data_IF_611796547821
#
_entry.id   IF_611796547821
#
_cell.length_a   1.000
_cell.length_b   1.000
_cell.length_c   1.000
_cell.angle_alpha   90.00
_cell.angle_beta   90.00
_cell.angle_gamma   90.00
#
_symmetry.space_group_name_H-M   'P 1'
#
loop_
_entity.id
_entity.type
_entity.pdbx_description
1 polymer ?
#
# COMPACT_ATOMS: atom_id res chain seq x y z
N UNK A 1 -9.27 0.70 -8.81
CA UNK A 1 -8.71 1.98 -10.04
C UNK A 1 -7.82 1.40 -10.36
N UNK A 2 -7.58 2.00 -11.74
CA UNK A 2 -6.72 2.24 -12.56
C UNK A 2 -5.87 3.44 -13.20
N UNK A 3 -4.66 3.66 -12.21
CA UNK A 3 -3.67 4.83 -13.14
C UNK A 3 -3.41 4.83 -14.06
N UNK A 4 -4.07 5.69 -15.41
CA UNK A 4 -4.33 5.53 -16.99
C UNK A 4 -2.66 6.66 -17.58
N UNK A 5 -2.62 7.99 -16.46
CA UNK A 5 -1.56 8.81 -16.50
C UNK A 5 -1.52 9.59 -15.28
N UNK A 6 -0.34 10.10 -15.45
CA UNK A 6 0.00 10.69 -13.84
C UNK A 6 0.88 12.28 -14.96
N UNK A 7 0.93 13.34 -13.75
CA UNK A 7 2.21 14.06 -13.86
C UNK A 7 3.01 14.50 -12.58
N UNK A 8 4.01 14.99 -12.44
CA UNK A 8 4.80 15.34 -11.54
C UNK A 8 5.70 17.02 -11.83
N UNK A 9 5.22 17.59 -10.51
CA UNK A 9 5.83 18.86 -11.17
C UNK A 9 6.26 19.60 -10.08
N UNK A 10 7.33 20.27 -9.92
CA UNK A 10 8.38 20.72 -8.58
C UNK A 10 8.82 19.84 -7.37
N UNK A 11 8.85 19.09 -7.79
CA UNK A 11 9.39 17.93 -6.77
C UNK A 11 10.88 17.14 -7.07
N UNK A 12 11.96 17.80 -6.21
CA UNK A 12 12.89 17.35 -6.18
C UNK A 12 13.63 18.05 -7.25
N UNK A 13 13.96 16.58 -7.86
CA UNK A 13 14.82 16.96 -9.41
C UNK A 13 13.77 16.94 -10.40
N UNK A 14 12.70 16.94 -10.32
CA UNK A 14 11.80 17.20 -11.45
C UNK A 14 10.90 18.49 -11.21
N UNK A 15 11.00 19.20 -12.49
CA UNK A 15 10.70 20.73 -12.33
C UNK A 15 9.01 20.34 -13.53
N UNK A 16 8.75 19.40 -14.36
CA UNK A 16 7.87 19.05 -14.75
C UNK A 16 7.65 17.64 -15.69
N UNK A 17 6.92 16.54 -15.41
CA UNK A 17 7.37 15.14 -16.05
C UNK A 17 6.57 15.53 -17.50
N UNK A 18 5.57 16.82 -17.73
CA UNK A 18 4.88 16.17 -18.70
C UNK A 18 3.63 15.35 -18.28
N UNK A 19 3.06 14.50 -18.83
CA UNK A 19 1.82 14.11 -18.64
C UNK A 19 2.54 12.85 -19.45
N UNK A 20 2.11 11.35 -18.46
CA UNK A 20 2.57 10.29 -18.49
C UNK A 20 2.29 9.36 -18.26
N UNK A 21 1.33 8.49 -19.70
CA UNK A 21 0.75 7.31 -19.68
C UNK A 21 1.43 6.38 -19.04
N UNK A 22 1.12 5.14 -18.07
CA UNK A 22 0.86 4.16 -18.06
C UNK A 22 0.50 3.04 -18.11
N UNK A 23 0.57 1.51 -18.42
CA UNK A 23 -0.22 0.15 -18.37
C UNK A 23 -0.10 -0.42 -17.21
N UNK A 24 -0.69 -1.63 -16.74
CA UNK A 24 -1.12 -2.15 -15.65
C UNK A 24 0.56 -2.47 -15.24
N UNK A 25 1.61 -2.60 -16.24
CA UNK A 25 2.71 -3.04 -15.64
C UNK A 25 3.36 -1.67 -16.66
N UNK A 26 4.66 -1.16 -15.98
CA UNK A 26 5.87 -0.24 -17.09
C UNK A 26 6.56 -0.35 -15.45
N UNK A 27 7.50 -0.10 -16.75
CA UNK A 27 9.40 0.44 -16.10
C UNK A 27 10.01 1.72 -16.55
N UNK A 28 10.21 2.34 -15.10
CA UNK A 28 11.17 3.43 -15.85
C UNK A 28 12.23 3.47 -15.54
N UNK A 29 13.41 3.30 -17.24
CA UNK A 29 14.74 2.68 -17.18
C UNK A 29 15.55 4.03 -17.49
N UNK A 30 16.58 3.89 -17.30
CA UNK A 30 17.53 4.98 -17.22
C UNK A 30 18.79 4.75 -16.42
N UNK A 31 20.18 5.91 -16.31
CA UNK A 31 21.03 5.83 -15.65
C UNK A 31 20.95 6.23 -14.04
N UNK A 32 21.74 5.68 -13.19
CA UNK A 32 21.75 6.04 -11.75
C UNK A 32 21.41 7.89 -11.67
N UNK A 33 20.73 7.89 -10.57
CA UNK A 33 20.54 9.64 -11.00
C UNK A 33 19.98 9.96 -11.44
N UNK A 34 19.53 9.42 -12.40
CA UNK A 34 18.17 10.07 -13.62
C UNK A 34 17.34 10.77 -13.34
N UNK A 35 16.25 10.07 -11.72
CA UNK A 35 15.12 10.99 -11.07
C UNK A 35 14.25 9.75 -11.28
N UNK A 36 14.55 8.30 -11.77
CA UNK A 36 13.64 7.21 -11.63
C UNK A 36 12.98 6.88 -10.26
N UNK A 37 13.93 7.23 -8.81
CA UNK A 37 13.74 6.93 -7.98
C UNK A 37 12.39 8.07 -7.22
N UNK A 38 13.06 9.02 -7.50
CA UNK A 38 11.95 10.53 -7.88
C UNK A 38 10.59 10.56 -8.66
N UNK A 39 10.77 9.59 -9.30
CA UNK A 39 9.28 9.92 -9.77
C UNK A 39 8.33 8.98 -9.30
N UNK A 40 8.78 7.47 -8.60
CA UNK A 40 8.08 6.49 -8.02
C UNK A 40 7.71 6.96 -6.66
N UNK A 41 8.35 7.89 -5.96
CA UNK A 41 8.04 8.50 -4.74
C UNK A 41 7.52 9.55 -4.63
N UNK A 42 7.48 10.52 -5.94
CA UNK A 42 6.49 11.35 -6.32
C UNK A 42 4.51 11.23 -6.72
N UNK A 43 5.05 9.88 -6.79
CA UNK A 43 3.35 8.92 -6.87
C UNK A 43 2.67 8.34 -5.46
N UNK A 44 3.50 8.48 -4.26
CA UNK A 44 3.18 8.55 -3.13
C UNK A 44 2.32 9.73 -3.02
N UNK A 45 2.91 10.43 -3.17
CA UNK A 45 1.80 12.10 -2.70
C UNK A 45 0.53 12.13 -2.86
N UNK A 46 -0.05 10.64 -4.18
CA UNK A 46 -1.41 10.66 -4.65
C UNK A 46 -2.09 9.50 -3.05
N UNK A 47 -0.92 9.34 -2.42
CA UNK A 47 -2.25 8.51 -1.38
C UNK A 47 -2.60 9.46 0.06
N UNK A 48 -3.88 8.95 0.49
CA UNK A 48 -5.02 9.50 0.97
C UNK A 48 -4.18 10.84 1.59
N UNK A 49 -2.93 10.56 2.97
CA UNK A 49 -2.50 11.25 3.75
C UNK A 49 -0.60 11.04 3.26
N UNK A 50 -0.11 12.20 3.12
CA UNK A 50 1.37 12.07 2.88
C UNK A 50 1.96 13.23 3.31
N UNK A 51 3.25 12.53 4.75
CA UNK A 51 3.62 14.24 5.01
C UNK A 51 4.41 14.86 4.10
N UNK A 52 4.57 16.13 3.28
CA UNK A 52 5.38 16.70 2.71
C UNK A 52 6.80 17.22 3.41
N UNK A 53 7.72 16.95 3.10
CA UNK A 53 8.59 18.10 3.59
C UNK A 53 9.55 19.08 2.83
N UNK A 54 10.12 19.54 3.15
CA UNK A 54 10.68 20.98 2.27
C UNK A 54 11.60 20.10 1.45
N UNK A 55 12.28 19.24 1.76
CA UNK A 55 13.43 18.33 0.67
C UNK A 55 12.83 17.86 -0.06
N UNK A 56 10.94 17.70 -0.37
CA UNK A 56 10.85 17.19 -1.64
C UNK A 56 10.27 18.11 -2.42
N UNK A 57 10.49 19.81 -2.11
CA UNK A 57 10.22 20.58 -3.03
C UNK A 57 11.56 21.00 -4.12
N UNK A 58 10.97 21.20 -5.46
CA UNK A 58 12.52 21.59 -5.87
C UNK A 58 12.52 23.16 -5.93
N UNK A 59 13.99 23.26 -5.10
CA UNK A 59 14.75 24.40 -4.97
C UNK A 59 14.87 25.05 -6.96
N UNK A 60 14.75 24.82 -7.52
CA UNK A 60 14.97 25.74 -8.89
C UNK A 60 13.63 26.28 -8.92
N UNK A 61 12.23 25.88 -8.12
CA UNK A 61 11.03 26.78 -8.27
C UNK A 61 10.30 27.14 -6.84
N UNK A 62 11.12 27.85 -6.20
CA UNK A 62 10.98 28.36 -4.97
C UNK A 62 9.89 29.93 -5.10
N UNK A 63 9.91 30.25 -6.24
CA UNK A 63 9.26 31.50 -6.88
C UNK A 63 7.57 31.30 -7.30
N UNK A 64 7.60 30.25 -7.89
CA UNK A 64 6.10 29.04 -8.47
C UNK A 64 5.44 28.37 -6.98
N UNK A 65 6.25 28.13 -6.03
CA UNK A 65 5.65 27.37 -4.76
C UNK A 65 5.12 28.14 -4.24
N UNK A 66 5.59 29.66 -4.29
CA UNK A 66 4.58 30.36 -3.44
C UNK A 66 3.09 30.58 -3.64
N UNK A 67 2.50 30.20 -4.43
CA UNK A 67 1.41 29.96 -4.92
C UNK A 67 1.01 28.52 -4.85
N UNK A 68 -0.18 28.31 -4.94
CA UNK A 68 -0.72 26.87 -4.73
C UNK A 68 -0.41 26.12 -6.36
N UNK A 69 0.19 24.97 -6.17
CA UNK A 69 0.22 24.09 -7.45
C UNK A 69 0.01 22.88 -7.14
N UNK A 70 -0.29 21.81 -8.28
CA UNK A 70 -0.36 20.83 -8.51
C UNK A 70 1.04 19.83 -8.51
N UNK A 71 1.47 19.42 -7.17
CA UNK A 71 2.88 18.67 -6.74
C UNK A 71 2.62 17.46 -7.79
N UNK A 72 1.72 16.43 -7.84
CA UNK A 72 1.68 15.47 -8.55
C UNK A 72 -0.16 15.44 -8.62
N UNK A 73 -0.19 14.85 -10.08
CA UNK A 73 -2.41 14.40 -10.29
C UNK A 73 -1.86 13.13 -10.99
N UNK A 74 -3.17 12.60 -11.23
CA UNK A 74 -3.63 10.85 -11.48
C UNK A 74 -4.72 10.96 -12.33
N UNK A 75 -4.52 10.41 -13.51
CA UNK A 75 -6.00 10.20 -14.08
C UNK A 75 -6.36 8.89 -14.06
N UNK A 76 -7.66 8.35 -13.20
CA UNK A 76 -7.59 7.13 -12.72
C UNK A 76 -9.07 6.33 -13.83
N UNK A 77 -9.13 5.40 -13.92
CA UNK A 77 -10.04 4.75 -14.53
C UNK A 77 -10.60 4.18 -13.45
N UNK A 78 -12.01 3.95 -13.21
CA UNK A 78 -12.80 2.93 -12.80
C UNK A 78 -13.63 1.77 -13.48
N UNK A 79 -13.55 0.82 -12.74
CA UNK A 79 -13.75 -0.61 -13.03
C UNK A 79 -15.45 -1.05 -12.89
N UNK A 80 -15.92 -1.77 -13.85
CA UNK A 80 -17.53 -1.71 -13.53
C UNK A 80 -18.15 -2.14 -11.81
N UNK A 81 -17.64 -2.76 -11.02
CA UNK A 81 -17.83 -2.39 -9.78
C UNK A 81 -17.58 -1.28 -9.26
N UNK A 82 -17.00 -0.26 -8.82
CA UNK A 82 -16.25 0.71 -8.37
C UNK A 82 -17.51 1.70 -9.07
N UNK A 83 -17.46 1.73 -10.42
CA UNK A 83 -18.59 2.81 -11.26
C UNK A 83 -20.05 2.48 -10.41
N UNK A 84 -20.67 0.87 -10.18
CA UNK A 84 -21.57 0.40 -9.86
C UNK A 84 -21.57 0.83 -7.97
N UNK A 85 -20.95 0.40 -7.55
CA UNK A 85 -21.03 0.79 -5.61
C UNK A 85 -20.86 2.77 -5.68
N UNK A 86 -20.07 3.47 -6.74
CA UNK A 86 -20.64 4.70 -6.43
C UNK A 86 -21.38 5.40 -7.15
N UNK A 87 -22.50 4.88 -7.97
CA UNK A 87 -23.98 5.11 -8.56
C UNK A 87 -24.90 4.39 -7.41
N UNK A 88 -25.07 3.13 -6.68
CA UNK A 88 -25.79 2.59 -5.45
C UNK A 88 -25.54 3.68 -4.35
N UNK A 89 -24.66 4.16 -4.04
CA UNK A 89 -24.69 4.97 -3.13
C UNK A 89 -25.00 6.20 -3.58
N UNK A 90 -24.84 7.04 -4.45
CA UNK A 90 -25.07 8.14 -4.86
C UNK A 90 -25.86 8.06 -6.36
N UNK A 91 -27.17 8.39 -6.38
CA UNK A 91 -28.58 7.88 -7.06
C UNK A 91 -28.63 9.19 -8.39
N UNK A 92 -28.51 10.00 -8.24
CA UNK A 92 -28.74 11.62 -8.74
C UNK A 92 -26.99 11.81 -9.57
N UNK A 93 -25.58 11.46 -8.95
CA UNK A 93 -25.04 11.71 -10.12
C UNK A 93 -24.98 11.07 -11.11
N UNK A 94 -24.34 11.69 -12.07
CA UNK A 94 -23.86 10.87 -13.55
C UNK A 94 -22.77 9.81 -12.87
N UNK A 95 -22.95 8.64 -13.93
CA UNK A 95 -21.71 7.41 -13.95
C UNK A 95 -20.64 8.11 -13.96
N UNK A 96 -19.36 7.98 -12.93
CA UNK A 96 -18.43 8.11 -12.59
C UNK A 96 -17.53 7.51 -13.13
N UNK A 97 -17.12 7.26 -14.79
CA UNK A 97 -15.82 6.49 -15.18
C UNK A 97 -14.36 6.99 -14.76
N UNK A 98 -13.99 7.88 -14.78
CA UNK A 98 -12.96 8.80 -14.79
C UNK A 98 -12.73 9.35 -13.49
N UNK A 99 -12.02 9.72 -12.89
CA UNK A 99 -11.43 10.88 -11.63
C UNK A 99 -10.44 11.31 -11.73
N UNK A 100 -9.62 12.27 -11.65
CA UNK A 100 -8.47 12.77 -11.15
C UNK A 100 -8.42 13.21 -9.71
N UNK A 101 -7.10 12.11 -9.09
CA UNK A 101 -6.52 12.27 -7.86
C UNK A 101 -5.73 13.52 -7.89
N UNK A 102 -5.14 14.71 -7.22
CA UNK A 102 -4.63 15.11 -7.37
C UNK A 102 -3.63 16.04 -5.78
N UNK A 103 -2.31 15.99 -5.87
CA UNK A 103 -2.00 16.71 -4.59
C UNK A 103 -1.44 18.31 -4.44
N UNK A 104 -1.72 19.17 -3.83
CA UNK A 104 -0.90 20.32 -3.50
C UNK A 104 0.26 20.22 -3.04
N UNK A 105 1.13 21.65 -3.09
CA UNK A 105 2.48 22.03 -2.21
C UNK A 105 0.52 22.59 -0.77
N UNK A 106 0.05 22.55 -0.89
CA UNK A 106 -0.41 23.81 0.27
C UNK A 106 -1.25 22.90 1.06
N UNK A 107 -1.48 21.09 0.51
CA UNK A 107 -2.92 20.72 1.17
C UNK A 107 -2.18 19.23 1.04
N UNK A 108 -2.19 18.92 2.67
CA UNK A 108 -1.36 17.83 3.28
C UNK A 108 -2.45 16.70 2.49
N UNK A 109 -3.53 16.47 2.18
CA UNK A 109 -4.53 15.68 1.91
C UNK A 109 -4.81 15.73 0.16
N UNK A 110 -4.65 14.12 -0.46
CA UNK A 110 -5.51 14.52 -1.56
C UNK A 110 -6.49 15.03 -2.16
N UNK A 111 -6.68 15.05 -3.47
CA UNK A 111 -8.04 15.84 -3.66
C UNK A 111 -8.23 15.23 -4.78
N UNK A 112 -9.33 15.75 -4.99
CA UNK A 112 -10.79 14.44 -6.18
C UNK A 112 -10.96 15.84 -7.57
N UNK A 113 -11.22 15.11 -8.59
CA UNK A 113 -11.75 15.84 -9.69
C UNK A 113 -11.80 15.24 -10.51
N UNK A 114 -13.65 15.58 -11.28
CA UNK A 114 -14.64 14.89 -11.27
C UNK A 114 -14.50 15.06 -13.23
N UNK A 115 -13.80 16.00 -13.21
CA UNK A 115 -13.99 16.69 -14.74
C UNK A 115 -15.53 17.43 -15.15
N UNK A 116 -16.00 16.95 -16.15
CA UNK A 116 -17.21 17.40 -16.74
C UNK A 116 -18.05 16.81 -15.76
N UNK A 117 -18.30 15.93 -14.87
CA UNK A 117 -19.51 15.38 -14.23
C UNK A 117 -19.80 16.68 -13.44
N UNK A 118 -21.40 17.10 -13.70
CA UNK A 118 -21.89 17.84 -13.06
C UNK A 118 -22.41 17.25 -11.22
N UNK A 119 -22.02 17.97 -10.31
CA UNK A 119 -21.52 17.36 -9.43
C UNK A 119 -22.85 18.49 -8.68
N UNK A 120 -23.96 18.59 -7.81
CA UNK A 120 -24.73 19.74 -6.88
C UNK A 120 -23.67 19.99 -5.72
N UNK A 121 -23.40 21.49 -6.05
CA UNK A 121 -22.32 21.98 -5.01
C UNK A 121 -23.32 22.87 -3.81
N UNK A 122 -24.83 22.28 -4.11
CA UNK A 122 -25.78 23.03 -3.06
C UNK A 122 -25.87 21.54 -2.22
N UNK A 123 -25.86 22.65 -0.81
CA UNK A 123 -25.88 21.89 0.45
C UNK A 123 -27.41 21.30 0.90
N UNK A 124 -26.45 19.88 0.74
CA UNK A 124 -27.82 19.03 0.31
C UNK A 124 -28.13 19.01 2.12
N UNK A 125 -29.45 19.77 2.42
CA UNK A 125 -29.64 20.06 3.90
C UNK A 125 -30.49 18.97 4.04
N UNK A 126 -30.67 17.81 3.32
CA UNK A 126 -31.14 16.55 4.06
C UNK A 126 -30.16 15.45 4.64
N UNK A 127 -28.87 15.43 4.33
CA UNK A 127 -27.56 14.63 4.46
C UNK A 127 -27.36 14.54 5.58
N UNK A 128 -26.45 15.53 6.39
CA UNK A 128 -25.33 15.46 7.42
C UNK A 128 -25.58 16.77 8.10
N UNK A 129 -26.55 17.27 8.09
CA UNK A 129 -26.85 18.36 9.40
C UNK A 129 -26.82 18.08 10.72
N UNK A 130 -26.46 18.45 12.21
CA UNK A 130 -26.34 18.01 13.43
C UNK A 130 -28.03 17.29 13.75
N UNK A 131 -28.75 17.82 13.66
CA UNK A 131 -30.40 17.59 13.46
C UNK A 131 -30.47 16.20 13.01
N UNK A 132 -30.35 15.67 11.71
CA UNK A 132 -30.18 14.28 11.04
C UNK A 132 -29.29 13.30 11.58
N UNK A 133 -28.22 14.17 12.28
CA UNK A 133 -27.36 12.95 12.69
C UNK A 133 -28.20 12.60 14.04
N UNK A 134 -28.43 13.68 15.01
CA UNK A 134 -29.32 13.26 16.72
C UNK A 134 -30.35 12.41 16.33
N UNK A 135 -31.05 12.35 14.88
CA UNK A 135 -32.40 11.98 14.37
C UNK A 135 -31.97 10.71 14.41
N UNK A 136 -30.72 10.28 13.69
CA UNK A 136 -30.24 8.90 13.66
C UNK A 136 -30.06 8.66 14.75
N UNK A 137 -29.13 9.19 15.93
CA UNK A 137 -29.01 8.41 16.95
C UNK A 137 -30.60 8.20 18.33
N UNK A 138 -30.80 8.87 17.74
CA UNK A 138 -32.31 8.70 18.72
C UNK A 138 -33.26 7.69 18.17
N UNK A 139 -33.40 7.21 16.61
CA UNK A 139 -33.73 6.34 16.09
C UNK A 139 -32.75 5.31 16.91
N UNK A 140 -31.48 5.35 16.73
CA UNK A 140 -30.60 4.02 17.18
C UNK A 140 -31.40 3.67 18.54
N UNK A 141 -31.44 4.91 19.63
CA UNK A 141 -31.67 5.41 20.98
C UNK A 141 -33.07 4.44 21.22
N UNK A 142 -34.21 4.56 20.01
CA UNK A 142 -35.43 3.47 20.60
C UNK A 142 -35.37 2.21 20.25
N UNK A 143 -34.22 1.87 19.65
CA UNK A 143 -33.81 0.66 19.58
C UNK A 143 -33.60 -0.96 20.37
N UNK A 144 -32.44 0.84 21.39
CA UNK A 144 -31.60 -0.35 23.07
C UNK A 144 -32.74 -0.63 24.16
N UNK A 145 -32.73 -1.45 24.46
CA UNK A 145 -33.61 -2.21 25.65
C UNK A 145 -33.45 -0.98 26.93
N UNK A 146 -34.77 -0.66 27.69
CA UNK A 146 -34.80 0.23 28.57
C UNK A 146 -34.23 0.47 29.68
N UNK A 147 -33.67 -0.91 30.26
CA UNK A 147 -32.39 -1.57 31.06
C UNK A 147 -31.09 -0.76 30.67
N UNK A 148 -30.73 -0.81 29.70
CA UNK A 148 -29.68 -0.20 28.62
C UNK A 148 -29.67 1.45 28.51
N UNK A 149 -30.64 1.75 28.29
CA UNK A 149 -31.11 3.14 27.59
C UNK A 149 -31.04 4.19 29.05
N UNK A 150 -31.57 4.12 29.95
CA UNK A 150 -31.88 4.44 31.55
C UNK A 150 -30.42 5.26 31.93
N UNK A 151 -29.74 3.86 31.51
CA UNK A 151 -28.05 4.24 32.31
C UNK A 151 -27.11 4.83 31.06
N UNK A 152 -27.93 4.97 30.18
CA UNK A 152 -26.96 6.00 29.31
C UNK A 152 -26.90 7.58 29.56
N UNK A 153 -26.09 8.22 29.19
CA UNK A 153 -26.03 9.88 28.90
C UNK A 153 -26.24 10.12 27.41
N UNK A 154 -27.51 10.68 27.53
CA UNK A 154 -28.01 11.41 25.94
C UNK A 154 -27.85 12.60 25.70
N UNK A 155 -27.77 13.48 26.79
CA UNK A 155 -27.49 15.29 26.64
C UNK A 155 -26.84 15.54 25.84
N UNK A 156 -25.60 14.80 25.47
CA UNK A 156 -24.71 15.37 24.10
C UNK A 156 -25.63 16.01 22.71
N UNK A 157 -26.47 14.60 22.77
CA UNK A 157 -27.09 14.23 21.15
C UNK A 157 -28.37 15.45 21.68
N UNK A 158 -29.54 16.15 22.78
CA UNK A 158 -30.28 16.91 22.90
C UNK A 158 -29.79 18.50 23.11
N UNK A 159 -28.81 18.92 22.16
CA UNK A 159 -28.35 20.17 22.06
C UNK A 159 -27.93 20.73 20.87
N UNK A 160 -27.16 21.90 21.07
CA UNK A 160 -26.33 22.27 20.21
C UNK A 160 -25.15 21.34 19.61
N UNK A 161 -24.39 21.34 18.73
CA UNK A 161 -23.16 20.63 18.19
C UNK A 161 -22.14 21.29 19.29
N UNK A 162 -21.14 20.78 19.11
CA UNK A 162 -19.96 20.80 20.24
C UNK A 162 -19.42 22.40 19.85
N UNK A 163 -18.52 22.67 20.63
CA UNK A 163 -18.22 24.12 20.39
C UNK A 163 -16.60 23.90 19.36
N UNK A 164 -16.04 22.99 19.69
CA UNK A 164 -14.88 22.27 18.67
C UNK A 164 -14.88 20.85 18.37
N UNK A 165 -14.08 20.57 17.59
CA UNK A 165 -13.61 18.82 16.90
C UNK A 165 -13.05 17.61 18.44
N UNK A 166 -12.52 18.32 19.35
CA UNK A 166 -12.01 17.80 20.59
C UNK A 166 -13.46 17.30 21.73
N UNK A 167 -14.11 18.39 21.68
CA UNK A 167 -15.13 18.22 22.31
C UNK A 167 -16.17 16.91 21.69
N UNK A 168 -16.33 17.05 20.49
CA UNK A 168 -16.81 16.73 19.83
C UNK A 168 -16.61 14.50 20.48
N UNK A 169 -15.30 14.42 20.02
CA UNK A 169 -14.50 12.93 19.94
C UNK A 169 -14.39 12.48 21.36
N UNK A 170 -14.56 13.58 22.12
CA UNK A 170 -14.23 13.18 23.63
C UNK A 170 -15.81 12.89 23.90
N UNK A 171 -16.95 13.66 23.60
CA UNK A 171 -18.06 12.86 23.86
C UNK A 171 -18.57 11.85 23.21
N UNK A 172 -18.33 11.65 21.83
CA UNK A 172 -18.71 10.55 21.25
C UNK A 172 -17.99 9.44 22.09
N UNK A 173 -16.52 9.22 22.04
CA UNK A 173 -15.97 8.04 23.07
C UNK A 173 -16.68 7.61 24.31
N UNK A 174 -16.97 9.01 24.94
CA UNK A 174 -17.37 8.34 26.31
C UNK A 174 -18.35 7.71 25.91
N UNK A 175 -19.11 8.45 25.33
CA UNK A 175 -20.89 8.05 24.88
C UNK A 175 -20.86 5.88 24.05
N UNK A 176 -20.17 5.63 23.44
CA UNK A 176 -19.40 4.51 23.07
C UNK A 176 -19.28 3.63 23.70
N UNK A 177 -17.97 4.40 24.79
CA UNK A 177 -17.24 3.57 26.12
C UNK A 177 -18.44 3.06 26.63
N UNK A 178 -19.25 3.35 27.74
CA UNK A 178 -20.51 3.59 28.22
C UNK A 178 -21.56 2.25 27.45
N UNK A 179 -21.65 2.84 26.11
CA UNK A 179 -22.77 1.59 25.30
C UNK A 179 -22.10 0.23 25.54
N UNK A 180 -20.82 0.08 25.21
CA UNK A 180 -19.87 -0.93 25.27
C UNK A 180 -19.99 -1.77 26.35
N UNK A 181 -19.89 -1.14 27.93
CA UNK A 181 -19.84 -1.66 29.22
C UNK A 181 -21.28 -2.18 29.25
N UNK A 182 -22.51 -1.54 29.19
CA UNK A 182 -23.64 -1.55 29.61
C UNK A 182 -24.49 -2.62 28.63
N UNK A 183 -23.70 -2.87 27.07
CA UNK A 183 -24.71 -3.66 26.10
C UNK A 183 -23.86 -4.92 25.82
N UNK A 184 -22.55 -5.28 26.81
CA UNK A 184 -21.86 -6.26 26.47
C UNK A 184 -22.37 -7.82 26.55
N UNK A 185 -23.62 -7.75 26.57
CA UNK A 185 -24.03 -9.48 26.58
C UNK A 185 -25.21 -9.13 25.13
N UNK A 186 -25.11 -7.85 24.25
CA UNK A 186 -26.04 -7.64 22.99
C UNK A 186 -25.35 -6.94 22.44
N UNK A 187 -24.48 -7.59 21.44
CA UNK A 187 -23.15 -7.20 20.43
C UNK A 187 -24.09 -6.38 19.19
N UNK A 188 -24.80 -7.41 19.14
CA UNK A 188 -26.06 -6.37 17.63
C UNK A 188 -25.94 -4.80 18.04
N UNK A 189 -25.99 -4.11 19.70
CA UNK A 189 -26.20 -2.82 19.40
C UNK A 189 -25.00 -2.16 19.24
N UNK A 190 -23.74 -2.88 19.45
CA UNK A 190 -22.73 -2.44 19.66
C UNK A 190 -21.85 -1.97 18.27
N UNK A 191 -21.95 -3.15 17.47
CA UNK A 191 -22.17 -3.30 16.01
C UNK A 191 -23.17 -2.30 15.14
N UNK A 192 -24.31 -2.03 15.86
CA UNK A 192 -25.16 -0.45 15.21
C UNK A 192 -24.46 0.62 15.34
N UNK A 193 -24.16 0.49 16.60
CA UNK A 193 -23.66 1.70 17.21
C UNK A 193 -21.98 2.21 16.09
N UNK A 194 -21.37 1.21 16.12
CA UNK A 194 -20.04 1.30 15.12
C UNK A 194 -20.47 1.52 14.01
N UNK A 195 -21.62 1.45 13.06
CA UNK A 195 -22.18 1.86 11.65
C UNK A 195 -22.53 3.51 12.28
N UNK A 196 -23.04 4.02 12.78
CA UNK A 196 -23.03 5.04 13.13
C UNK A 196 -21.75 5.95 13.57
N UNK A 197 -21.00 6.08 14.25
CA UNK A 197 -20.20 6.34 14.83
C UNK A 197 -18.56 6.85 13.80
N UNK A 198 -18.76 5.35 13.33
CA UNK A 198 -17.70 5.35 12.06
C UNK A 198 -18.07 6.01 10.67
N UNK A 199 -19.10 5.93 10.28
CA UNK A 199 -19.85 6.96 9.02
C UNK A 199 -18.95 7.86 8.49
N UNK A 200 -18.25 7.63 7.63
CA UNK A 200 -17.37 9.36 7.30
C UNK A 200 -18.49 10.09 7.18
N UNK A 201 -19.68 10.77 7.12
CA UNK A 201 -20.74 11.53 7.45
C UNK A 201 -20.77 11.82 8.52
N UNK A 202 -20.44 11.46 9.84
CA UNK A 202 -20.28 11.69 11.29
C UNK A 202 -19.21 12.58 11.44
N UNK A 203 -18.40 12.86 10.65
CA UNK A 203 -17.40 13.70 11.18
C UNK A 203 -17.86 14.94 12.01
N UNK A 204 -17.08 14.98 12.90
CA UNK A 204 -17.39 17.40 13.25
C UNK A 204 -17.60 18.41 12.34
N UNK A 205 -17.11 18.25 11.20
CA UNK A 205 -16.59 19.04 10.44
C UNK A 205 -17.87 19.19 9.21
N UNK A 206 -17.90 17.68 8.85
CA UNK A 206 -19.37 17.78 8.04
C UNK A 206 -20.43 17.62 8.46
N UNK A 207 -20.82 17.74 10.02
CA UNK A 207 -22.37 17.95 10.57
C UNK A 207 -22.43 19.24 11.24
N UNK A 208 -21.20 20.03 10.50
CA UNK A 208 -21.19 21.31 11.10
C UNK A 208 -21.48 22.40 9.88
N UNK A 209 -20.77 21.84 8.88
CA UNK A 209 -20.77 22.97 7.88
C UNK A 209 -22.00 22.69 7.02
N UNK A 210 -23.15 21.41 6.73
CA UNK A 210 -23.82 20.94 5.75
C UNK A 210 -22.78 20.13 4.77
N UNK A 211 -22.80 19.17 4.23
CA UNK A 211 -21.85 18.37 3.46
C UNK A 211 -22.59 18.44 1.83
N UNK A 212 -22.23 19.04 0.78
CA UNK A 212 -22.53 18.89 -0.48
C UNK A 212 -22.54 17.91 -0.95
N UNK A 213 -23.30 17.77 -1.84
CA UNK A 213 -23.36 16.20 -2.67
C UNK A 213 -21.68 15.92 -3.01
N UNK A 214 -20.83 17.12 -3.61
CA UNK A 214 -19.50 16.41 -4.10
C UNK A 214 -18.64 16.56 -2.27
N UNK A 215 -19.00 16.96 -1.22
CA UNK A 215 -17.83 16.53 -0.35
C UNK A 215 -18.49 15.26 0.01
N UNK A 216 -19.82 14.62 0.10
CA UNK A 216 -19.94 13.24 0.68
C UNK A 216 -19.51 12.40 -0.60
N UNK A 217 -19.30 12.42 -1.92
CA UNK A 217 -18.77 11.82 -2.85
C UNK A 217 -17.54 11.74 -3.05
N UNK A 218 -16.93 12.85 -2.11
CA UNK A 218 -15.38 12.92 -2.09
C UNK A 218 -14.85 11.70 -0.88
N UNK A 219 -15.37 12.04 0.17
CA UNK A 219 -15.26 10.95 1.25
C UNK A 219 -15.63 9.62 1.34
N UNK A 220 -16.71 9.08 0.46
CA UNK A 220 -17.10 7.93 -0.09
C UNK A 220 -16.38 7.15 -0.75
N UNK A 221 -15.67 8.11 -1.79
CA UNK A 221 -14.08 7.80 -2.41
C UNK A 221 -13.17 7.28 -1.73
N UNK A 222 -12.35 8.23 -1.12
CA UNK A 222 -11.84 8.19 -0.07
C UNK A 222 -11.33 7.25 0.62
N UNK A 223 -12.38 6.82 1.70
CA UNK A 223 -12.97 5.83 2.65
C UNK A 223 -12.96 4.27 1.55
N UNK A 224 -13.42 4.36 0.96
CA UNK A 224 -13.57 3.17 -0.05
C UNK A 224 -13.22 2.84 -1.31
N UNK A 225 -12.75 3.96 -2.11
CA UNK A 225 -12.24 3.61 -3.37
C UNK A 225 -10.59 3.76 -3.66
N UNK A 226 -10.14 4.78 -2.60
CA UNK A 226 -9.28 5.54 -2.90
C UNK A 226 -7.65 4.91 -2.95
N UNK A 227 -7.08 4.94 -4.43
CA UNK A 227 -6.09 3.46 -4.49
C UNK A 227 -5.24 3.40 -3.82
N UNK A 228 -4.37 2.52 -3.55
CA UNK A 228 -3.21 2.24 -2.29
C UNK A 228 -1.96 2.08 -3.34
N UNK A 229 -1.12 3.47 -3.08
CA UNK A 229 0.22 3.51 -3.43
C UNK A 229 1.15 2.80 -2.69
N UNK A 230 1.97 1.55 -2.81
CA UNK A 230 2.47 1.29 -1.86
C UNK A 230 3.99 1.15 -2.53
N UNK A 231 5.12 1.90 -1.83
CA UNK A 231 6.54 2.23 -2.33
C UNK A 231 7.22 1.06 -1.73
N UNK A 232 8.21 0.41 -2.58
CA UNK A 232 9.20 -0.62 -2.11
C UNK A 232 10.65 0.34 -2.24
N UNK A 233 11.46 0.53 -1.60
CA UNK A 233 12.96 0.45 -1.57
C UNK A 233 13.71 -0.35 -0.93
N UNK A 234 14.53 -0.16 -1.18
CA UNK A 234 15.65 -0.69 -0.20
C UNK A 234 15.43 -2.63 0.51
N UNK A 235 15.41 -3.81 -0.36
CA UNK A 235 14.17 -4.92 -0.15
C UNK A 235 15.20 -5.21 1.44
N UNK A 236 15.19 -5.29 2.43
CA UNK A 236 14.90 -5.50 3.84
C UNK A 236 15.23 -7.02 3.88
N UNK A 237 16.22 -7.31 3.80
CA UNK A 237 16.38 -9.19 3.71
C UNK A 237 15.96 -9.37 5.14
N UNK A 238 14.68 -10.53 5.20
CA UNK A 238 15.04 -11.44 6.56
C UNK A 238 16.14 -12.01 6.96
N UNK A 239 16.19 -11.72 7.99
CA UNK A 239 17.33 -12.47 8.81
C UNK A 239 16.88 -13.83 8.97
N UNK A 240 17.67 -15.35 8.92
CA UNK A 240 17.09 -16.43 8.97
C UNK A 240 17.44 -16.93 10.35
N UNK A 241 18.04 -16.79 11.28
CA UNK A 241 17.54 -16.43 12.82
C UNK A 241 17.53 -15.46 13.57
N UNK A 242 15.97 -15.50 13.74
CA UNK A 242 15.62 -14.07 15.10
C UNK A 242 15.72 -14.97 16.83
N UNK A 243 16.32 -13.35 17.12
CA UNK A 243 16.58 -13.39 18.49
C UNK A 243 15.46 -13.03 18.83
N UNK A 244 14.28 -13.82 19.64
CA UNK A 244 12.84 -13.36 20.49
C UNK A 244 13.22 -12.47 21.63
N UNK A 245 14.46 -12.92 22.18
CA UNK A 245 14.79 -11.70 23.47
C UNK A 245 14.96 -10.25 22.92
N UNK A 246 15.56 -10.18 22.03
CA UNK A 246 15.85 -8.83 21.40
C UNK A 246 14.76 -8.43 20.82
N UNK A 247 14.29 -9.23 19.92
CA UNK A 247 12.78 -8.96 19.48
C UNK A 247 11.91 -8.02 20.09
N UNK A 248 11.19 -8.92 20.99
CA UNK A 248 10.65 -7.97 22.04
C UNK A 248 10.38 -6.98 23.09
N UNK A 249 12.28 -6.53 22.91
CA UNK A 249 12.69 -5.75 23.44
C UNK A 249 12.47 -4.40 22.96
N UNK A 250 12.69 -4.47 21.45
CA UNK A 250 12.84 -3.58 20.69
C UNK A 250 11.04 -3.13 20.60
N UNK A 251 9.87 -3.98 20.63
CA UNK A 251 8.57 -3.64 20.85
C UNK A 251 8.43 -2.12 21.85
N UNK A 252 8.98 -2.39 22.60
CA UNK A 252 8.44 -1.55 24.06
C UNK A 252 9.29 -0.32 24.06
N UNK A 253 10.65 -0.12 23.04
CA UNK A 253 11.04 1.28 23.03
C UNK A 253 10.98 2.45 22.29
N UNK A 254 10.24 3.49 22.91
CA UNK A 254 10.56 4.85 21.94
C UNK A 254 11.47 4.61 20.80
N UNK A 255 10.56 5.08 19.61
CA UNK A 255 11.57 4.83 18.12
C UNK A 255 12.45 6.18 17.98
N UNK A 256 12.86 6.72 18.71
CA UNK A 256 13.68 7.78 18.99
C UNK A 256 15.30 7.42 19.24
N UNK A 257 15.35 5.37 19.41
CA UNK A 257 16.73 5.14 19.83
C UNK A 257 17.38 4.25 18.96
N UNK A 258 16.11 3.59 17.83
CA UNK A 258 16.98 2.90 16.46
C UNK A 258 17.34 3.09 15.83
N UNK A 259 19.10 2.45 15.54
CA UNK A 259 19.19 2.64 14.10
C UNK A 259 18.76 2.37 13.01
N UNK A 260 18.53 2.93 11.66
CA UNK A 260 17.22 2.36 10.59
C UNK A 260 17.69 1.36 10.30
N UNK A 261 18.85 0.57 10.14
CA UNK A 261 19.10 -0.79 10.47
C UNK A 261 18.34 -1.29 11.19
N UNK A 262 18.49 -1.44 12.50
CA UNK A 262 17.43 -1.92 13.28
C UNK A 262 15.97 -2.27 13.33
N UNK A 263 15.53 -0.97 13.17
CA UNK A 263 14.07 -1.07 12.94
C UNK A 263 13.51 -1.90 11.43
N UNK A 264 14.60 -1.80 10.61
CA UNK A 264 14.33 -2.65 9.39
C UNK A 264 14.22 -4.13 9.40
N UNK A 265 15.15 -4.67 10.78
CA UNK A 265 15.12 -6.35 10.83
C UNK A 265 13.87 -6.22 11.65
N UNK A 266 13.07 -5.59 12.66
CA UNK A 266 11.36 -5.92 13.57
C UNK A 266 10.68 -5.91 12.19
N UNK A 267 10.66 -4.98 11.40
CA UNK A 267 9.61 -5.13 10.46
C UNK A 267 9.65 -6.55 9.62
N UNK A 268 10.59 -6.54 9.25
CA UNK A 268 10.98 -7.75 7.98
C UNK A 268 10.31 -9.13 8.98
N UNK A 269 10.62 -9.12 10.14
CA UNK A 269 10.38 -10.31 11.05
C UNK A 269 8.93 -10.43 11.60
N UNK A 270 8.24 -8.77 11.61
CA UNK A 270 7.07 -8.80 11.95
C UNK A 270 6.01 -9.50 10.84
N UNK A 271 6.61 -8.93 9.46
CA UNK A 271 5.90 -9.46 8.72
C UNK A 271 5.88 -11.25 8.48
N UNK A 272 6.87 -11.85 8.30
CA UNK A 272 7.23 -12.92 8.49
C UNK A 272 6.49 -13.49 9.90
N UNK A 273 5.83 -13.02 11.05
CA UNK A 273 5.00 -13.55 11.93
C UNK A 273 3.41 -13.66 11.87
N UNK A 274 3.49 -12.45 11.07
CA UNK A 274 1.80 -12.26 10.51
C UNK A 274 1.50 -12.86 9.59
N UNK A 275 2.43 -13.17 8.85
CA UNK A 275 2.11 -14.55 8.01
C UNK A 275 1.98 -16.39 8.18
N UNK A 276 2.57 -15.92 9.10
CA UNK A 276 3.01 -17.47 9.75
C UNK A 276 1.65 -17.47 10.52
N UNK A 277 0.71 -16.41 11.06
CA UNK A 277 -0.33 -15.88 12.10
C UNK A 277 0.28 -16.59 13.36
N UNK A 278 1.45 -16.22 13.41
CA UNK A 278 2.07 -16.67 14.76
C UNK A 278 1.80 -15.27 15.72
N UNK A 279 1.41 -15.94 17.22
CA UNK A 279 1.09 -14.86 18.13
C UNK A 279 3.05 -14.77 19.22
N UNK A 280 3.42 -13.76 19.70
CA UNK A 280 4.10 -14.07 20.69
C UNK A 280 4.24 -14.84 21.94
N UNK A 281 2.81 -14.08 22.31
CA UNK A 281 2.19 -14.76 23.17
C UNK A 281 2.08 -15.92 23.80
N UNK A 282 1.38 -16.07 22.23
CA UNK A 282 1.05 -17.91 22.07
C UNK A 282 2.24 -18.24 22.12
N UNK A 283 3.54 -18.16 21.62
CA UNK A 283 4.58 -18.50 21.92
C UNK A 283 5.69 -18.97 22.69
N UNK A 284 4.77 -17.88 23.48
CA UNK A 284 5.74 -18.19 24.91
C UNK A 284 4.76 -18.68 26.29
N UNK A 285 3.57 -18.97 25.76
CA UNK A 285 2.81 -19.93 26.56
C UNK A 285 3.31 -21.07 26.15
N UNK A 286 3.07 -21.84 24.88
CA UNK A 286 3.21 -22.64 24.39
C UNK A 286 4.69 -23.47 24.88
N UNK A 287 5.91 -22.43 25.01
CA UNK A 287 7.01 -23.36 25.67
C UNK A 287 6.95 -23.94 27.19
N UNK A 288 6.10 -23.67 27.71
CA UNK A 288 5.73 -24.74 28.62
C UNK A 288 5.58 -26.03 28.18
N UNK A 289 4.68 -26.48 27.18
CA UNK A 289 5.02 -28.05 27.12
C UNK A 289 5.31 -28.21 25.60
N UNK A 290 5.92 -28.82 25.48
CA UNK A 290 7.15 -29.34 24.18
C UNK A 290 6.16 -29.78 23.34
N UNK A 291 4.91 -30.58 23.67
CA UNK A 291 3.93 -31.17 22.56
C UNK A 291 3.19 -29.63 21.60
N UNK A 292 3.01 -29.23 22.52
CA UNK A 292 2.32 -27.52 22.20
C UNK A 292 3.23 -26.57 21.46
N UNK A 293 4.38 -26.43 21.55
CA UNK A 293 5.45 -25.57 20.99
C UNK A 293 5.26 -26.01 19.75
N UNK A 294 5.55 -27.73 19.49
CA UNK A 294 5.97 -28.26 18.36
C UNK A 294 4.62 -28.49 17.64
N UNK A 295 3.41 -28.87 18.41
CA UNK A 295 2.04 -28.44 17.10
C UNK A 295 2.37 -26.77 16.34
N UNK A 296 2.32 -25.74 17.50
CA UNK A 296 2.12 -24.13 17.07
C UNK A 296 3.24 -24.13 15.90
N UNK A 297 4.30 -24.21 15.72
CA UNK A 297 5.60 -23.79 15.21
C UNK A 297 5.37 -25.26 13.69
N UNK A 298 4.50 -26.21 13.70
CA UNK A 298 3.98 -26.62 12.79
C UNK A 298 2.89 -26.13 11.87
N UNK A 299 2.00 -25.85 12.83
CA UNK A 299 0.80 -25.06 11.97
C UNK A 299 1.82 -23.73 11.27
N UNK A 300 2.29 -22.80 12.10
CA UNK A 300 3.06 -21.53 11.30
C UNK A 300 3.74 -22.10 10.25
N UNK A 301 4.75 -22.58 10.37
CA UNK A 301 5.21 -23.47 9.22
C UNK A 301 4.40 -23.63 7.90
N UNK A 302 3.16 -24.75 8.32
CA UNK A 302 2.37 -24.49 7.17
C UNK A 302 1.92 -23.64 6.37
N UNK A 303 1.07 -22.55 6.99
CA UNK A 303 0.56 -21.41 7.10
C UNK A 303 1.64 -20.41 5.97
N UNK A 304 3.02 -20.73 6.61
CA UNK A 304 3.64 -20.06 5.92
C UNK A 304 4.17 -20.39 4.59
N UNK A 305 4.17 -21.61 4.44
CA UNK A 305 4.31 -22.24 3.18
C UNK A 305 3.26 -22.34 1.76
N UNK A 306 1.76 -22.43 2.74
CA UNK A 306 0.89 -21.96 1.95
C UNK A 306 0.88 -21.30 1.29
N UNK A 307 1.00 -19.68 1.79
CA UNK A 307 0.74 -18.56 1.34
C UNK A 307 2.23 -17.85 0.52
N UNK A 308 3.55 -18.88 0.90
CA UNK A 308 4.30 -18.22 -0.10
C UNK A 308 4.64 -18.77 -1.23
N UNK A 309 4.01 -20.21 -1.50
CA UNK A 309 4.17 -21.63 -2.29
C UNK A 309 3.38 -20.24 -3.76
N UNK A 310 2.17 -20.01 -3.98
CA UNK A 310 1.55 -19.75 -4.70
C UNK A 310 2.36 -17.86 -5.59
N UNK A 311 3.49 -16.84 -4.93
CA UNK A 311 4.10 -15.96 -5.53
C UNK A 311 5.39 -16.87 -6.15
N UNK A 312 5.86 -18.23 -5.23
CA UNK A 312 7.09 -18.92 -5.27
C UNK A 312 7.46 -19.13 -6.92
N UNK A 313 7.90 -18.72 -7.68
CA UNK A 313 8.89 -19.77 -8.92
C UNK A 313 10.01 -20.44 -9.12
N UNK A 314 9.17 -22.22 -9.42
CA UNK A 314 10.32 -23.24 -9.55
C UNK A 314 9.91 -24.19 -9.01
N UNK A 315 10.89 -25.45 -7.95
CA UNK A 315 10.47 -26.04 -7.50
C UNK A 315 9.85 -25.31 -6.28
N UNK A 316 8.45 -25.89 -5.67
CA UNK A 316 7.97 -25.26 -4.57
C UNK A 316 9.04 -25.44 -3.44
N UNK A 317 8.20 -24.39 -2.12
CA UNK A 317 9.70 -24.53 -1.10
C UNK A 317 8.88 -24.99 -0.21
N UNK A 318 9.51 -25.62 0.94
CA UNK A 318 8.62 -25.79 2.44
C UNK A 318 9.46 -25.04 3.27
N UNK A 319 8.73 -24.75 4.27
CA UNK A 319 9.58 -23.36 5.06
C UNK A 319 9.20 -24.43 6.45
N UNK A 320 10.06 -24.22 7.30
CA UNK A 320 10.01 -24.33 8.31
C UNK A 320 10.69 -23.78 9.93
N UNK A 321 9.75 -23.44 10.42
CA UNK A 321 9.98 -22.56 12.05
C UNK A 321 10.47 -23.41 13.01
N UNK A 322 12.05 -23.14 13.56
CA UNK A 322 12.28 -23.85 14.51
C UNK A 322 12.74 -22.95 15.63
N UNK A 323 12.76 -23.33 16.60
CA UNK A 323 12.91 -22.73 18.22
C UNK A 323 13.99 -23.39 18.74
N UNK A 324 15.32 -22.71 19.23
CA UNK A 324 16.34 -23.61 20.16
C UNK A 324 16.07 -22.91 21.26
N UNK A 325 16.27 -24.10 22.20
CA UNK A 325 16.56 -23.47 23.85
C UNK A 325 17.13 -21.77 24.20
N UNK A 326 17.80 -21.48 23.56
CA UNK A 326 18.21 -20.36 23.61
C UNK A 326 17.44 -18.88 23.05
N UNK A 327 15.89 -19.34 22.53
CA UNK A 327 15.03 -18.24 21.99
C UNK A 327 15.77 -17.84 20.74
N UNK A 328 16.26 -18.25 19.60
CA UNK A 328 16.72 -18.14 18.62
C UNK A 328 15.59 -19.12 17.88
N UNK A 329 15.04 -18.23 17.05
CA UNK A 329 13.75 -18.39 16.37
C UNK A 329 14.24 -18.43 14.97
N UNK A 330 14.71 -19.85 13.84
CA UNK A 330 15.14 -20.07 13.12
C UNK A 330 14.78 -20.59 11.73
N UNK A 331 14.54 -19.95 10.35
CA UNK A 331 14.12 -20.42 9.57
C UNK A 331 14.43 -21.09 8.69
N UNK A 332 13.85 -22.49 8.02
CA UNK A 332 14.70 -23.81 7.37
C UNK A 332 13.87 -23.93 6.24
N UNK A 333 14.85 -23.81 5.07
CA UNK A 333 14.05 -23.98 4.00
C UNK A 333 14.35 -25.38 3.18
N UNK A 334 13.33 -26.22 2.76
CA UNK A 334 13.85 -26.98 1.76
C UNK A 334 13.23 -27.04 0.61
N UNK A 335 13.78 -27.28 -0.83
CA UNK A 335 13.21 -27.46 -2.48
C UNK A 335 12.40 -28.80 -2.18
N UNK A 336 11.20 -28.95 -2.38
CA UNK A 336 10.43 -29.69 -2.85
C UNK A 336 10.22 -29.94 -4.37
N UNK A 337 10.63 -31.18 -4.80
CA UNK A 337 10.32 -31.51 -6.34
C UNK A 337 9.19 -32.01 -6.36
N UNK A 338 9.07 -31.95 -7.77
CA UNK A 338 7.44 -32.92 -8.76
C UNK A 338 7.32 -34.38 -7.79
N UNK A 339 8.56 -35.00 -7.72
CA UNK A 339 8.23 -36.09 -7.38
C UNK A 339 8.11 -36.41 -5.92
N UNK A 340 7.91 -35.39 -5.04
CA UNK A 340 7.87 -35.19 -3.44
C UNK A 340 9.05 -35.36 -2.76
N UNK A 341 10.21 -35.78 -3.44
CA UNK A 341 11.47 -35.08 -2.67
C UNK A 341 12.03 -34.01 -2.28
N UNK A 342 12.43 -34.11 -1.36
CA UNK A 342 12.91 -32.83 -0.47
C UNK A 342 14.30 -33.06 -0.54
N UNK A 343 14.88 -31.61 -1.08
CA UNK A 343 16.21 -31.40 -1.08
C UNK A 343 17.05 -29.99 -0.58
N UNK A 344 18.16 -29.52 -0.85
CA UNK A 344 18.71 -28.70 -0.06
C UNK A 344 18.08 -27.94 1.31
N UNK A 345 17.59 -28.95 2.34
CA UNK A 345 17.55 -28.51 3.54
C UNK A 345 18.23 -27.90 4.58
N UNK A 346 18.05 -26.68 4.51
CA UNK A 346 19.12 -25.92 5.33
C UNK A 346 18.60 -24.29 6.16
N UNK A 347 19.06 -23.66 6.70
CA UNK A 347 18.85 -22.32 7.48
C UNK A 347 18.44 -21.51 5.86
N UNK A 348 17.86 -20.45 5.74
CA UNK A 348 17.79 -19.30 4.75
C UNK A 348 18.98 -18.55 5.18
N UNK A 349 19.81 -18.49 6.05
CA UNK A 349 20.75 -17.26 5.90
C UNK A 349 21.90 -17.73 5.04
N UNK A 350 21.76 -19.20 4.89
CA UNK A 350 23.09 -20.46 4.11
C UNK A 350 22.83 -20.70 2.64
N UNK A 351 21.14 -20.11 2.24
CA UNK A 351 20.75 -20.06 0.98
C UNK A 351 21.59 -18.92 0.36
N UNK A 352 21.57 -18.62 -1.09
CA UNK A 352 22.00 -17.76 -2.33
C UNK A 352 21.73 -16.43 -1.79
N UNK A 353 22.15 -15.54 -2.29
CA UNK A 353 21.73 -13.94 -1.76
C UNK A 353 20.81 -13.86 -2.19
N UNK A 354 20.78 -14.41 -4.06
CA UNK A 354 19.27 -14.25 -4.63
C UNK A 354 17.81 -15.02 -4.06
N UNK A 355 18.36 -15.93 -3.18
CA UNK A 355 16.88 -16.75 -2.76
C UNK A 355 16.57 -15.90 -1.64
N UNK A 356 17.67 -15.41 -0.81
CA UNK A 356 17.22 -14.69 0.34
C UNK A 356 16.27 -13.31 -0.21
N UNK A 357 16.92 -13.31 -1.02
CA UNK A 357 16.24 -11.43 -1.76
C UNK A 357 14.75 -12.47 -2.21
N UNK A 358 14.89 -13.30 -2.80
CA UNK A 358 13.27 -13.69 -3.47
C UNK A 358 12.68 -13.74 -2.24
N UNK A 359 12.70 -14.72 -1.49
CA UNK A 359 12.08 -15.24 -0.06
C UNK A 359 11.68 -13.68 0.34
N UNK A 360 12.66 -12.73 1.19
CA UNK A 360 12.36 -11.17 1.77
C UNK A 360 11.13 -10.82 0.84
N UNK A 361 11.10 -10.61 -0.16
CA UNK A 361 10.84 -10.06 -1.06
C UNK A 361 9.36 -10.56 -1.53
N UNK A 362 8.90 -11.79 -1.44
CA UNK A 362 7.65 -12.74 -1.38
C UNK A 362 7.17 -12.25 -0.36
N UNK A 363 7.71 -12.49 1.00
CA UNK A 363 7.36 -12.46 2.60
C UNK A 363 7.08 -11.30 2.33
N UNK A 364 7.60 -10.44 2.40
CA UNK A 364 7.44 -8.54 2.91
C UNK A 364 6.32 -8.01 1.80
N UNK A 365 6.28 -8.25 0.54
CA UNK A 365 5.05 -8.36 -0.28
C UNK A 365 3.50 -8.74 0.21
N UNK A 366 3.43 -10.03 0.42
CA UNK A 366 2.11 -10.86 0.70
C UNK A 366 1.77 -10.40 2.16
N UNK A 367 2.63 -9.86 3.28
CA UNK A 367 2.27 -9.73 4.32
C UNK A 367 1.82 -8.28 3.95
N UNK A 368 2.20 -7.11 3.09
CA UNK A 368 1.71 -6.10 2.87
C UNK A 368 0.20 -6.09 2.13
N UNK A 369 0.29 -7.08 1.05
CA UNK A 369 -0.61 -7.27 0.68
C UNK A 369 -2.19 -8.26 1.24
N UNK A 370 -1.60 -8.50 2.20
CA UNK A 370 -2.64 -9.40 3.38
C UNK A 370 -3.09 -8.49 4.05
N UNK A 371 -2.88 -7.96 5.05
CA UNK A 371 -2.76 -6.94 5.98
C UNK A 371 -3.79 -5.94 5.29
N UNK A 372 -3.48 -5.29 4.28
CA UNK A 372 -4.14 -4.28 4.12
C UNK A 372 -5.36 -4.78 2.78
N UNK A 373 -6.16 -5.80 2.94
CA UNK A 373 -6.55 -6.94 1.84
C UNK A 373 -6.42 -5.90 0.70
N UNK A 374 -4.85 -5.43 0.28
CA UNK A 374 -4.54 -5.00 -1.15
C UNK A 374 -5.15 -5.72 -2.26
N UNK A 375 -6.17 -5.85 -2.70
CA UNK A 375 -6.91 -6.08 -4.09
C UNK A 375 -6.63 -4.88 -4.57
N UNK A 376 -5.78 -4.52 -6.54
CA UNK A 376 -5.75 -3.17 -6.58
C UNK A 376 -4.85 -2.33 -6.18
N UNK A 377 -3.97 -2.89 -5.42
CA UNK A 377 -2.76 -1.80 -5.56
C UNK A 377 -1.93 -1.05 -6.45
N UNK A 378 -1.50 0.01 -6.55
CA UNK A 378 -0.62 0.49 -7.25
C UNK A 378 0.98 0.17 -6.80
N UNK A 379 1.89 -0.18 -7.43
CA UNK A 379 2.92 -0.81 -6.48
C UNK A 379 4.31 -0.29 -7.16
N UNK A 380 5.10 0.64 -6.62
CA UNK A 380 6.26 1.34 -7.13
C UNK A 380 7.01 0.28 -6.74
N UNK A 381 8.15 0.17 -7.48
CA UNK A 381 9.14 -1.11 -6.92
C UNK A 381 10.50 -0.29 -7.28
N UNK A 382 11.42 -0.16 -6.72
CA UNK A 382 12.63 1.09 -6.68
C UNK A 382 13.50 -0.04 -7.10
N UNK A 383 14.46 -0.32 -8.38
CA UNK A 383 15.58 -1.37 -8.22
C UNK A 383 14.81 -2.63 -7.78
N UNK A 384 13.92 -3.88 -8.48
CA UNK A 384 13.10 -4.33 -7.73
C UNK A 384 14.30 -5.82 -7.69
N UNK A 385 15.22 -5.65 -8.28
CA UNK A 385 16.16 -6.61 -8.69
C UNK A 385 18.36 -6.65 -8.45
N UNK A 386 18.42 -5.44 -8.14
CA UNK A 386 19.55 -4.34 -8.39
C UNK A 386 20.61 -5.73 -7.90
N UNK A 387 20.32 -6.46 -6.68
CA UNK A 387 22.30 -7.59 -6.39
C UNK A 387 21.68 -8.71 -6.91
N UNK A 388 20.75 -9.05 -7.87
CA UNK A 388 20.74 -10.48 -8.28
C UNK A 388 21.64 -10.81 -9.51
N UNK A 389 21.78 -11.93 -10.07
CA UNK A 389 22.32 -12.62 -10.89
C UNK A 389 21.22 -12.39 -11.72
N UNK A 390 21.75 -11.97 -13.10
CA UNK A 390 21.11 -12.29 -14.75
C UNK A 390 19.42 -13.15 -14.93
N UNK A 391 20.25 -13.85 -14.49
CA UNK A 391 18.55 -15.21 -14.55
C UNK A 391 17.69 -15.36 -13.40
N UNK A 392 18.28 -14.48 -12.60
CA UNK A 392 17.10 -14.77 -11.44
C UNK A 392 16.12 -13.25 -11.19
N UNK A 393 17.03 -11.99 -12.10
CA UNK A 393 16.57 -10.98 -12.14
C UNK A 393 15.03 -10.90 -13.16
N UNK A 394 15.50 -12.43 -14.57
CA UNK A 394 14.20 -12.87 -15.27
C UNK A 394 12.74 -13.01 -14.30
N UNK A 395 13.49 -14.12 -13.51
CA UNK A 395 12.71 -14.45 -13.09
C UNK A 395 11.65 -13.77 -12.06
N UNK A 396 12.37 -12.62 -11.19
CA UNK A 396 11.27 -11.38 -10.71
C UNK A 396 10.75 -10.40 -12.04
N UNK A 397 11.65 -10.18 -13.05
CA UNK A 397 10.50 -10.01 -14.15
C UNK A 397 9.12 -10.56 -14.34
N UNK A 398 9.11 -11.84 -14.37
CA UNK A 398 7.63 -12.38 -14.55
C UNK A 398 7.08 -12.41 -13.47
N UNK A 399 7.59 -12.30 -12.02
CA UNK A 399 6.55 -12.19 -10.86
C UNK A 399 6.14 -10.63 -11.21
N UNK A 400 6.86 -10.27 -11.79
CA UNK A 400 6.38 -8.38 -11.62
C UNK A 400 4.65 -8.89 -12.54
N UNK A 401 5.39 -9.35 -14.29
CA UNK A 401 3.96 -9.54 -14.86
C UNK A 401 2.73 -9.93 -13.96
N UNK A 402 3.31 -11.73 -13.51
CA UNK A 402 1.86 -12.33 -12.77
C UNK A 402 1.53 -11.38 -11.70
N UNK A 403 2.03 -10.16 -10.76
CA UNK A 403 1.44 -9.28 -9.84
C UNK A 403 0.97 -8.52 -10.21
N UNK A 404 0.91 -7.71 -12.00
CA UNK A 404 0.53 -6.58 -12.98
C UNK A 404 -1.02 -7.32 -13.02
N UNK A 405 -1.38 -8.33 -13.12
CA UNK A 405 -2.82 -9.53 -13.50
C UNK A 405 -3.87 -8.43 -12.43
N UNK A 406 -3.25 -8.76 -10.95
CA UNK A 406 -4.33 -8.01 -9.93
C UNK A 406 -3.88 -6.79 -9.70
N UNK A 407 -2.86 -6.42 -9.68
CA UNK A 407 -2.33 -5.26 -9.33
C UNK A 407 -2.17 -4.39 -10.05
N UNK A 408 -1.33 -2.94 -10.37
CA UNK A 408 -0.76 -1.98 -10.95
C UNK A 408 0.59 -2.20 -10.76
N UNK A 409 1.48 -2.59 -11.44
CA UNK A 409 2.93 -2.12 -11.47
C UNK A 409 3.49 -1.31 -11.80
N UNK A 410 4.85 -0.70 -11.21
CA UNK A 410 5.00 0.65 -11.97
C UNK A 410 6.72 0.34 -11.20
N UNK A 411 8.00 0.05 -11.90
CA UNK A 411 8.99 -0.03 -11.26
C UNK A 411 9.85 0.68 -11.99
N UNK A 412 11.39 1.20 -11.22
CA UNK A 412 12.37 1.63 -11.61
C UNK A 412 13.27 0.74 -12.24
N UNK A 413 14.61 0.74 -13.22
CA UNK A 413 15.63 -0.11 -13.30
C UNK A 413 16.44 0.16 -14.15
N UNK A 414 17.69 -0.08 -13.87
CA UNK A 414 18.78 0.21 -14.65
C UNK A 414 19.50 -1.06 -15.47
N UNK A 415 18.56 -2.36 -15.13
CA UNK A 415 19.14 -3.50 -15.87
C UNK A 415 18.62 -4.18 -16.57
N UNK A 416 19.20 -4.26 -17.59
CA UNK A 416 18.84 -5.12 -19.57
C UNK A 416 18.21 -6.08 -19.09
N UNK A 417 18.43 -6.47 -18.10
CA UNK A 417 17.49 -8.07 -17.72
C UNK A 417 15.66 -8.04 -17.16
N UNK A 418 15.81 -6.74 -16.83
CA UNK A 418 14.79 -6.26 -15.83
C UNK A 418 13.73 -5.90 -17.12
N UNK A 419 14.00 -5.19 -18.50
CA UNK A 419 13.12 -4.39 -19.46
C UNK A 419 12.99 -5.47 -20.62
N UNK A 420 12.87 -6.88 -20.10
CA UNK A 420 12.58 -8.42 -21.17
C UNK A 420 11.18 -8.40 -21.39
N UNK A 421 10.81 -8.12 -22.78
CA UNK A 421 9.60 -8.49 -23.61
C UNK A 421 8.31 -7.27 -23.01
N UNK A 422 8.82 -6.23 -22.76
CA UNK A 422 8.05 -5.20 -22.82
C UNK A 422 7.10 -5.06 -23.92
N UNK A 423 6.66 -4.48 -24.20
CA UNK A 423 5.67 -3.60 -24.97
C UNK A 423 6.30 -2.56 -25.13
N UNK A 424 6.81 -1.48 -26.69
CA UNK A 424 7.22 -0.49 -26.42
C UNK A 424 6.33 0.72 -25.69
N UNK A 425 5.21 0.80 -25.43
CA UNK A 425 4.57 1.66 -24.57
C UNK A 425 4.78 1.88 -23.46
N UNK A 426 5.13 0.58 -22.45
CA UNK A 426 5.20 0.44 -21.17
C UNK A 426 6.84 0.64 -20.84
N UNK A 427 7.53 1.08 -21.86
CA UNK A 427 8.73 1.33 -21.14
C UNK A 427 9.02 3.31 -21.42
N UNK A 428 9.53 3.57 -20.07
CA UNK A 428 9.68 5.38 -19.70
C UNK A 428 11.23 5.32 -19.44
N UNK A 429 11.93 6.15 -20.27
CA UNK A 429 13.04 6.87 -20.48
C UNK A 429 13.20 7.80 -19.47
N UNK A 430 13.98 7.73 -18.63
CA UNK A 430 14.37 8.42 -17.16
C UNK A 430 15.89 9.15 -17.73
N UNK A 431 15.88 10.25 -18.19
CA UNK A 431 17.06 11.00 -18.40
C UNK A 431 17.59 12.02 -17.62
N UNK A 432 17.74 12.55 -16.68
CA UNK A 432 18.87 13.91 -16.17
C UNK A 432 19.66 15.20 -17.54
N UNK A 433 18.75 16.11 -17.62
CA UNK A 433 19.36 16.72 -18.35
C UNK A 433 20.46 17.77 -17.03
N UNK A 434 22.19 17.49 -17.94
CA UNK A 434 22.99 17.81 -16.35
C UNK A 434 23.19 19.06 -16.68
N UNK A 435 22.41 19.90 -17.34
CA UNK A 435 22.78 21.67 -17.52
C UNK A 435 21.87 22.06 -16.70
N UNK A 436 20.56 21.75 -16.46
CA UNK A 436 19.39 22.06 -15.40
C UNK A 436 19.39 21.64 -14.52
N UNK A 437 19.84 20.09 -14.38
CA UNK A 437 19.61 19.50 -13.50
C UNK A 437 18.42 18.82 -12.85
N UNK A 438 17.65 18.38 -14.53
CA UNK A 438 16.03 18.37 -14.15
C UNK A 438 15.86 16.77 -14.83
N UNK A 439 15.21 15.98 -14.27
CA UNK A 439 14.41 15.22 -14.78
C UNK A 439 13.73 14.75 -15.99
N UNK A 440 13.97 14.60 -17.30
CA UNK A 440 12.84 14.30 -18.60
C UNK A 440 12.78 12.79 -18.65
N UNK A 441 11.74 13.13 -18.96
CA UNK A 441 11.17 11.10 -19.25
C UNK A 441 10.48 11.19 -20.34
N UNK A 442 10.78 10.27 -21.30
CA UNK A 442 10.13 9.84 -23.08
C UNK A 442 9.97 8.71 -22.99
N UNK A 443 9.09 8.47 -24.25
CA UNK A 443 8.74 7.35 -24.36
C UNK A 443 9.49 6.65 -25.30
N UNK A 444 9.98 7.33 -26.27
CA UNK A 444 10.97 7.11 -27.23
C UNK A 444 12.89 7.04 -27.08
N UNK A 445 12.77 5.56 -26.49
CA UNK A 445 14.17 5.40 -26.10
C UNK A 445 15.32 5.75 -26.93
N UNK A 446 15.02 5.91 -28.41
CA UNK A 446 15.51 6.40 -29.60
C UNK A 446 16.81 7.42 -29.29
N UNK A 447 15.91 8.48 -28.17
CA UNK A 447 16.25 9.79 -28.81
C UNK A 447 16.73 10.36 -27.33
N UNK A 448 16.89 8.94 -26.61
CA UNK A 448 17.76 9.30 -25.04
C UNK A 448 19.29 9.06 -25.93
N UNK A 449 20.83 9.35 -24.63
CA UNK A 449 21.57 9.27 -24.71
C UNK A 449 22.16 7.53 -24.81
N UNK A 450 23.18 7.67 -25.48
CA UNK A 450 24.20 5.99 -25.93
C UNK A 450 24.17 5.65 -24.70
N UNK A 451 24.52 5.82 -23.47
CA UNK A 451 24.46 5.16 -22.39
C UNK A 451 23.41 4.53 -21.38
N UNK A 452 22.00 5.39 -21.85
CA UNK A 452 21.05 5.08 -21.17
C UNK A 452 20.40 3.74 -22.68
N UNK A 453 20.69 4.09 -23.97
CA UNK A 453 19.91 3.28 -24.97
C UNK A 453 20.45 1.57 -25.24
N UNK A 454 22.11 2.04 -25.12
CA UNK A 454 22.77 0.56 -24.57
C UNK A 454 22.25 -0.60 -24.01
N UNK A 455 21.84 -0.36 -23.08
CA UNK A 455 20.93 -1.73 -22.11
C UNK A 455 19.68 -1.37 -22.38
N UNK A 456 18.97 -0.81 -22.73
CA UNK A 456 17.41 -0.78 -23.48
C UNK A 456 17.53 -1.77 -24.38
N UNK A 457 18.64 -1.54 -25.46
CA UNK A 457 19.10 -2.62 -27.01
C UNK A 457 19.19 -4.00 -26.54
N UNK A 458 19.88 -3.85 -25.71
CA UNK A 458 20.72 -5.30 -24.96
C UNK A 458 19.18 -5.88 -24.46
N UNK A 459 18.75 -5.51 -24.03
CA UNK A 459 17.47 -6.04 -23.43
C UNK A 459 16.66 -6.53 -24.48
N UNK A 460 16.17 -5.56 -24.77
CA UNK A 460 15.17 -5.91 -26.15
C UNK A 460 15.78 -7.24 -27.75
N UNK A 461 17.02 -6.41 -27.97
CA UNK A 461 17.54 -7.71 -28.49
C UNK A 461 18.36 -9.11 -28.66
N UNK A 462 17.96 -8.99 -26.98
CA UNK A 462 17.79 -10.60 -25.91
C UNK A 462 16.92 -11.27 -26.56
N UNK A 463 15.66 -10.66 -26.15
CA UNK A 463 14.53 -10.78 -26.42
C UNK A 463 13.90 -11.58 -27.63
N UNK A 464 14.35 -10.74 -28.63
CA UNK A 464 14.07 -11.20 -29.85
C UNK A 464 14.72 -12.44 -30.02
N UNK A 465 16.01 -12.71 -29.84
CA UNK A 465 16.95 -13.86 -30.17
C UNK A 465 16.47 -15.11 -29.47
N UNK A 466 16.04 -14.92 -28.37
CA UNK A 466 15.51 -16.11 -27.12
C UNK A 466 13.96 -16.48 -27.75
N UNK A 467 13.27 -15.57 -28.31
CA UNK A 467 11.83 -15.63 -29.02
C UNK A 467 11.98 -16.76 -30.36
N UNK A 468 13.35 -16.31 -31.11
CA UNK A 468 13.47 -17.31 -31.95
C UNK A 468 13.85 -18.82 -32.09
N UNK A 469 14.58 -18.91 -30.96
CA UNK A 469 15.43 -19.97 -30.64
C UNK A 469 14.24 -20.89 -29.98
N UNK A 470 13.45 -20.48 -29.42
CA UNK A 470 12.17 -21.23 -28.73
C UNK A 470 11.64 -21.50 -29.82
N UNK A 471 11.57 -20.88 -30.76
CA UNK A 471 10.16 -21.59 -32.03
C UNK A 471 11.06 -22.49 -32.91
N UNK A 472 12.10 -23.04 -32.98
CA UNK A 472 13.26 -24.17 -33.01
C UNK A 472 12.95 -25.35 -32.24
N UNK A 473 12.50 -25.62 -31.44
CA UNK A 473 12.65 -26.71 -30.41
C UNK A 473 10.67 -27.32 -30.42
#
# INVERSE_FOLDING_TARGET
MRLRKFRVRAYRCIHDSGEIRVGDLAAFVGRNESGKTTILQALTLLNREHQLSELDLCDEMVEELKNEIRLADGDFELNFNETKIIKDAFPNIPEIKKLKIFRTNTNPIAQYDFGDVEISDAENSGLNSWENFVEKVSNFLDTIPNHIRIKLNTQFFEGTPPENEEMFRNQMAEFGNNLYVLAADEPQITVEWEKISEDPNTSFQNLLIGTTEKIALENFIEVNLHPRFVYFSDYKKIIGNINLNEYGRDKNLPSIEFSEDEFDKAETVDNLFYLAELDVNELEEAKESPSQLIKLLNTCSKRLTEKLNPAWKGDPIHVELRLNPNDIMSVVISDVHKDGTVTNTGLLNRRAEGFKWTFSFIVNFAAETQRAELKEAILLLDEPARNLHPTQQRGISDLLKNLAGSNQVLYATHSPYMIFDYAPGNLLVVELDKKKHLSRIYYDYWNADDLTVTPILYGLSRGLVESILDREI
#
